data_IF_560543793039
#
_entry.id   IF_560543793039
#
_cell.length_a   1.000
_cell.length_b   1.000
_cell.length_c   1.000
_cell.angle_alpha   90.00
_cell.angle_beta   90.00
_cell.angle_gamma   90.00
#
_symmetry.space_group_name_H-M   'P 1'
#
loop_
_entity.id
_entity.type
_entity.pdbx_description
1 polymer ?
#
# COMPACT_ATOMS: atom_id res chain seq x y z
N UNK A 1 -17.69 0.51 -16.43
CA UNK A 1 -17.50 1.53 -17.46
C UNK A 1 -18.32 0.26 -18.61
N UNK A 2 -19.36 0.26 -19.74
CA UNK A 2 -19.65 -0.89 -20.79
C UNK A 2 -18.76 -0.38 -21.94
N UNK A 3 -18.15 -1.31 -22.53
CA UNK A 3 -18.10 -1.03 -23.93
C UNK A 3 -19.02 -1.77 -25.17
N UNK A 4 -19.11 -0.64 -25.53
CA UNK A 4 -20.46 -0.84 -26.60
C UNK A 4 -19.58 -1.42 -27.83
N UNK A 5 -19.86 -2.98 -28.57
CA UNK A 5 -19.43 -3.58 -29.73
C UNK A 5 -20.50 -2.72 -30.93
N UNK A 6 -19.90 -1.98 -32.24
CA UNK A 6 -20.95 -1.88 -33.51
C UNK A 6 -20.21 -2.59 -34.81
N UNK A 7 -20.83 -3.15 -35.27
CA UNK A 7 -21.00 -3.59 -36.11
C UNK A 7 -21.32 -2.65 -37.94
N UNK A 8 -20.35 -2.09 -38.61
CA UNK A 8 -21.50 -1.14 -39.68
C UNK A 8 -21.39 0.15 -39.11
N UNK A 9 -20.20 0.86 -38.62
CA UNK A 9 -20.55 2.10 -37.93
C UNK A 9 -20.65 3.22 -38.56
N UNK A 10 -20.47 3.35 -39.77
CA UNK A 10 -20.87 4.35 -41.03
C UNK A 10 -22.62 4.63 -40.40
N UNK A 11 -23.40 4.05 -40.30
CA UNK A 11 -24.76 3.84 -40.07
C UNK A 11 -24.76 5.21 -38.97
N UNK A 12 -24.32 5.02 -37.78
CA UNK A 12 -24.07 5.96 -36.30
C UNK A 12 -23.25 6.56 -36.26
N UNK A 13 -21.65 6.93 -36.84
CA UNK A 13 -20.60 7.48 -36.95
C UNK A 13 -21.03 9.25 -36.24
N UNK A 14 -21.83 9.56 -36.67
CA UNK A 14 -22.38 11.28 -36.47
C UNK A 14 -22.99 11.16 -34.71
N UNK A 15 -23.11 9.92 -34.23
CA UNK A 15 -23.69 10.53 -33.16
C UNK A 15 -22.99 9.51 -31.73
N UNK A 16 -21.88 9.22 -31.83
CA UNK A 16 -21.22 8.32 -31.05
C UNK A 16 -20.10 9.18 -30.45
N UNK A 17 -19.84 8.83 -29.30
CA UNK A 17 -18.85 8.95 -27.94
C UNK A 17 -17.62 9.49 -28.88
N UNK A 18 -17.10 10.39 -28.02
CA UNK A 18 -15.68 10.59 -28.68
C UNK A 18 -14.61 9.76 -28.27
N UNK A 19 -14.59 8.94 -27.47
CA UNK A 19 -13.72 7.88 -27.30
C UNK A 19 -14.14 6.64 -28.03
N UNK A 20 -13.36 5.74 -28.93
CA UNK A 20 -14.15 5.09 -29.91
C UNK A 20 -12.74 4.44 -30.47
N UNK A 21 -12.77 3.11 -30.86
CA UNK A 21 -11.70 2.25 -31.26
C UNK A 21 -12.31 1.80 -32.77
N UNK A 22 -12.43 2.30 -33.62
CA UNK A 22 -12.03 1.63 -34.89
C UNK A 22 -11.47 1.05 -35.30
N UNK A 23 -11.94 -0.32 -36.06
CA UNK A 23 -11.33 -1.53 -36.57
C UNK A 23 -11.95 -1.78 -37.97
N UNK A 24 -10.60 -1.89 -38.25
CA UNK A 24 -10.98 -2.00 -39.76
C UNK A 24 -9.78 -3.45 -40.20
N UNK A 25 -10.82 -4.24 -40.91
CA UNK A 25 -10.60 -5.75 -41.47
C UNK A 25 -10.55 -5.85 -42.84
N UNK A 26 -8.93 -5.98 -43.32
CA UNK A 26 -8.83 -6.21 -44.84
C UNK A 26 -8.40 -7.69 -45.30
N UNK A 27 -8.47 -7.46 -46.33
CA UNK A 27 -7.61 -9.10 -46.95
C UNK A 27 -8.77 -10.01 -46.99
N UNK A 28 -8.44 -11.41 -47.78
CA UNK A 28 -9.07 -12.49 -48.25
C UNK A 28 -8.55 -13.72 -48.06
N UNK A 29 -9.22 -14.93 -48.08
CA UNK A 29 -8.22 -16.08 -47.91
C UNK A 29 -8.02 -16.36 -46.00
N UNK A 30 -7.16 -16.53 -45.60
CA UNK A 30 -6.83 -17.41 -43.96
C UNK A 30 -6.36 -15.66 -43.00
N UNK A 31 -5.85 -14.70 -43.86
CA UNK A 31 -4.82 -14.08 -42.88
C UNK A 31 -5.96 -12.44 -43.37
N UNK A 32 -5.66 -11.87 -42.55
CA UNK A 32 -6.46 -10.56 -42.34
C UNK A 32 -5.26 -9.48 -41.64
N UNK A 33 -5.52 -8.41 -42.48
CA UNK A 33 -4.66 -7.29 -41.84
C UNK A 33 -5.71 -6.30 -41.19
N UNK A 34 -5.42 -6.21 -39.67
CA UNK A 34 -5.98 -5.68 -38.92
C UNK A 34 -5.69 -3.93 -38.78
N UNK A 35 -6.44 -2.63 -39.21
CA UNK A 35 -6.34 -1.50 -38.70
C UNK A 35 -6.77 -1.41 -37.55
N UNK A 36 -6.30 -0.36 -36.53
CA UNK A 36 -6.56 0.21 -35.60
C UNK A 36 -6.95 1.95 -35.35
N UNK A 37 -7.77 2.35 -35.00
CA UNK A 37 -7.79 3.69 -35.29
C UNK A 37 -8.25 4.36 -34.18
N UNK A 38 -7.80 4.91 -32.86
CA UNK A 38 -8.65 5.40 -32.06
C UNK A 38 -8.68 7.00 -31.88
N UNK A 39 -9.67 6.77 -31.11
CA UNK A 39 -9.91 8.40 -30.68
C UNK A 39 -10.46 8.99 -29.14
N UNK A 40 -10.26 9.77 -29.31
CA UNK A 40 -10.53 10.17 -27.58
C UNK A 40 -9.46 9.26 -26.32
N UNK A 41 -10.13 8.87 -25.26
CA UNK A 41 -9.25 7.82 -24.33
C UNK A 41 -8.78 6.68 -24.81
N UNK A 42 -9.39 6.53 -26.03
CA UNK A 42 -8.52 4.87 -26.84
C UNK A 42 -6.73 5.27 -27.05
N UNK A 43 -6.76 6.32 -27.50
CA UNK A 43 -5.48 6.92 -27.66
C UNK A 43 -4.33 6.56 -27.11
N UNK A 44 -4.65 6.79 -25.77
CA UNK A 44 -3.64 6.46 -24.73
C UNK A 44 -3.76 4.93 -24.35
N UNK A 45 -4.74 4.23 -24.40
CA UNK A 45 -5.23 2.74 -24.41
C UNK A 45 -4.12 2.68 -25.27
N UNK A 46 -4.13 2.57 -26.82
CA UNK A 46 -3.20 1.90 -27.89
C UNK A 46 -1.61 2.68 -27.22
N UNK A 47 -1.54 3.47 -26.89
CA UNK A 47 -0.27 3.88 -27.03
C UNK A 47 0.75 3.00 -25.52
N UNK A 48 -0.87 2.99 -24.96
CA UNK A 48 0.06 1.97 -24.06
C UNK A 48 0.36 0.93 -24.23
N UNK A 49 -0.92 -0.08 -24.74
CA UNK A 49 -0.04 -1.62 -25.16
C UNK A 49 0.96 -0.90 -26.00
N UNK A 50 1.24 -0.38 -27.00
CA UNK A 50 2.32 -0.03 -27.35
C UNK A 50 3.21 0.04 -27.09
N UNK A 51 3.98 1.03 -25.88
CA UNK A 51 5.47 0.45 -24.64
C UNK A 51 4.95 -0.40 -24.14
N UNK A 52 4.14 -1.25 -23.82
CA UNK A 52 4.26 -2.89 -23.38
C UNK A 52 4.81 -3.88 -24.29
N UNK A 53 3.87 -3.57 -25.38
CA UNK A 53 4.80 -4.82 -26.54
C UNK A 53 5.89 -4.44 -27.03
N UNK A 54 6.06 -3.72 -26.83
CA UNK A 54 7.65 -3.02 -27.43
C UNK A 54 8.53 -3.38 -25.93
N UNK A 55 8.30 -3.46 -24.53
CA UNK A 55 8.85 -3.40 -23.46
C UNK A 55 9.47 -5.20 -23.43
N UNK A 56 7.76 -5.95 -23.56
CA UNK A 56 8.21 -7.32 -24.26
C UNK A 56 8.78 -8.10 -24.92
N UNK A 57 8.94 -6.86 -26.30
CA UNK A 57 9.72 -7.46 -27.11
C UNK A 57 11.54 -7.04 -27.37
N UNK A 58 12.19 -6.92 -25.71
CA UNK A 58 13.41 -6.77 -25.52
C UNK A 58 13.47 -7.73 -24.49
N UNK A 59 12.55 -8.84 -23.96
CA UNK A 59 13.08 -9.82 -23.02
C UNK A 59 12.48 -11.33 -23.56
N UNK A 60 12.39 -12.30 -22.47
CA UNK A 60 12.51 -13.51 -22.89
C UNK A 60 10.99 -13.58 -23.24
N UNK A 61 9.78 -12.86 -22.51
CA UNK A 61 8.83 -12.41 -22.10
C UNK A 61 8.00 -11.64 -23.85
N UNK A 62 8.85 -11.70 -24.87
CA UNK A 62 8.24 -11.79 -26.18
C UNK A 62 6.96 -12.76 -26.49
N UNK A 63 5.88 -12.68 -26.84
CA UNK A 63 4.70 -12.97 -27.66
C UNK A 63 3.98 -13.81 -26.60
N UNK A 64 4.35 -13.49 -25.11
CA UNK A 64 3.91 -14.20 -23.50
C UNK A 64 2.14 -13.76 -23.78
N UNK A 65 1.11 -14.97 -23.39
CA UNK A 65 0.14 -14.86 -22.86
C UNK A 65 -0.15 -13.71 -21.73
N UNK A 66 -1.03 -12.52 -21.96
CA UNK A 66 -0.90 -11.53 -21.03
C UNK A 66 -2.76 -11.92 -20.63
N UNK A 67 -2.65 -12.04 -18.73
CA UNK A 67 -4.12 -12.50 -17.80
C UNK A 67 -4.08 -11.16 -17.33
N UNK A 68 -4.74 -10.08 -17.17
CA UNK A 68 -5.25 -9.34 -15.99
C UNK A 68 -5.31 -9.66 -14.72
N UNK A 69 -4.67 -9.31 -13.72
CA UNK A 69 -4.27 -9.29 -12.16
C UNK A 69 -4.83 -8.57 -11.62
N UNK A 70 -6.20 -8.94 -11.02
CA UNK A 70 -7.17 -8.05 -10.26
C UNK A 70 -6.28 -7.70 -9.16
N UNK A 71 -5.92 -5.79 -8.91
CA UNK A 71 -5.18 -5.61 -7.98
C UNK A 71 -6.21 -5.11 -6.69
N UNK A 72 -5.64 -4.06 -5.54
CA UNK A 72 -6.60 -3.66 -4.68
C UNK A 72 -6.65 -2.40 -5.10
N UNK A 73 -6.96 -1.32 -4.31
CA UNK A 73 -7.88 -0.04 -4.77
C UNK A 73 -6.43 1.00 -4.74
N UNK A 74 -5.69 0.58 -6.13
CA UNK A 74 -3.76 0.88 -6.27
C UNK A 74 -4.48 1.59 -7.86
N UNK A 75 -3.31 2.51 -8.11
CA UNK A 75 -3.29 3.06 -10.04
C UNK A 75 -2.72 2.11 -10.52
N UNK A 76 -1.84 1.35 -10.13
CA UNK A 76 -0.94 0.49 -10.62
C UNK A 76 -1.62 -0.72 -11.57
N UNK A 77 -1.43 -1.63 -12.62
CA UNK A 77 -2.19 -2.85 -13.34
C UNK A 77 -0.97 -3.61 -13.09
N UNK A 78 -1.60 -4.65 -13.29
CA UNK A 78 -0.89 -5.90 -13.14
C UNK A 78 -1.54 -6.82 -14.21
N UNK A 79 -0.38 -7.85 -14.77
CA UNK A 79 -0.82 -8.88 -15.55
C UNK A 79 0.03 -10.17 -15.31
N UNK A 80 -0.59 -11.72 -15.41
CA UNK A 80 0.45 -12.28 -15.42
C UNK A 80 0.92 -12.80 -16.82
N UNK A 81 1.99 -12.99 -16.87
CA UNK A 81 2.80 -13.19 -18.06
C UNK A 81 3.17 -14.87 -18.09
N UNK A 82 2.78 -15.53 -19.43
CA UNK A 82 2.79 -16.82 -19.55
C UNK A 82 3.85 -17.34 -21.02
N UNK A 83 4.71 -17.95 -20.53
CA UNK A 83 5.61 -18.34 -21.68
C UNK A 83 5.91 -19.93 -21.42
N UNK A 84 5.31 -20.90 -22.24
CA UNK A 84 5.39 -22.24 -21.98
C UNK A 84 4.95 -22.58 -20.54
N UNK A 85 5.94 -23.15 -19.39
CA UNK A 85 6.28 -23.15 -18.51
C UNK A 85 6.33 -22.02 -17.14
N UNK A 86 6.87 -21.34 -18.06
CA UNK A 86 6.95 -20.17 -17.25
C UNK A 86 6.17 -18.86 -17.15
N UNK A 87 6.45 -17.87 -15.46
CA UNK A 87 5.22 -17.11 -15.53
C UNK A 87 6.05 -16.08 -14.89
N UNK A 88 5.50 -14.86 -14.66
CA UNK A 88 5.79 -13.60 -14.35
C UNK A 88 5.07 -12.85 -14.10
N UNK A 89 5.16 -11.30 -13.31
CA UNK A 89 4.04 -10.12 -13.18
C UNK A 89 4.65 -9.56 -13.84
N UNK A 90 3.85 -8.87 -15.26
CA UNK A 90 4.11 -7.42 -15.38
C UNK A 90 3.57 -6.38 -14.78
N UNK A 91 4.03 -5.34 -14.10
CA UNK A 91 3.72 -4.60 -13.23
C UNK A 91 3.87 -2.80 -14.37
N UNK A 92 3.02 -2.44 -14.32
CA UNK A 92 2.44 -1.39 -15.14
C UNK A 92 2.05 0.26 -14.38
N UNK A 93 3.03 0.58 -13.96
CA UNK A 93 3.14 1.65 -13.00
C UNK A 93 3.43 3.23 -13.27
N UNK A 94 2.74 3.80 -14.60
CA UNK A 94 3.17 4.92 -15.32
C UNK A 94 3.21 6.17 -14.22
N UNK A 95 4.49 7.47 -14.31
CA UNK A 95 4.76 8.44 -13.60
C UNK A 95 3.30 9.40 -13.49
N UNK A 96 2.87 9.30 -12.06
CA UNK A 96 1.48 10.73 -12.26
C UNK A 96 1.99 11.96 -11.96
N UNK A 97 1.32 12.49 -12.57
CA UNK A 97 1.24 14.14 -12.05
C UNK A 97 0.59 14.31 -10.61
N UNK A 98 1.27 14.74 -9.73
CA UNK A 98 1.13 15.33 -8.61
C UNK A 98 -0.56 15.47 -8.71
N UNK A 99 -0.71 14.86 -7.20
CA UNK A 99 -2.46 15.27 -6.88
C UNK A 99 -2.51 16.94 -6.75
N UNK A 100 -4.04 17.39 -6.45
CA UNK A 100 -3.81 18.84 -5.88
C UNK A 100 -3.31 19.07 -4.66
N UNK A 101 -3.00 20.65 -4.55
CA UNK A 101 -1.93 21.16 -3.82
C UNK A 101 -3.14 21.21 -2.34
N UNK A 102 -2.30 20.65 -1.39
CA UNK A 102 -3.47 20.57 0.07
C UNK A 102 -2.92 21.44 0.76
N UNK A 103 -1.20 21.26 1.09
CA UNK A 103 -0.86 21.85 1.95
C UNK A 103 0.53 22.58 1.41
N UNK A 104 0.86 23.91 1.93
CA UNK A 104 2.89 24.60 1.64
C UNK A 104 3.04 24.30 0.54
N UNK A 105 2.11 24.32 -0.71
CA UNK A 105 2.02 24.14 -2.33
C UNK A 105 2.65 22.62 -2.48
N UNK A 106 2.61 21.90 -1.67
CA UNK A 106 2.41 20.55 -2.20
C UNK A 106 1.18 19.47 -2.29
N UNK A 107 1.24 18.77 -2.78
CA UNK A 107 0.37 17.26 -2.94
C UNK A 107 0.33 16.41 -1.81
N UNK A 108 -0.73 15.84 -1.50
CA UNK A 108 -0.85 14.83 -0.45
C UNK A 108 0.53 13.75 -0.79
N UNK A 109 0.59 13.20 -1.70
CA UNK A 109 1.49 12.20 -2.17
C UNK A 109 2.96 12.92 -1.90
N UNK A 110 3.13 13.72 -1.76
CA UNK A 110 4.83 14.70 -1.70
C UNK A 110 4.74 14.50 -0.24
N UNK A 111 3.54 14.89 0.30
CA UNK A 111 3.90 15.12 2.02
C UNK A 111 3.92 13.95 2.59
N UNK A 112 3.28 12.96 2.28
CA UNK A 112 3.03 11.43 2.70
C UNK A 112 4.03 10.47 2.09
N UNK A 113 5.39 11.06 1.56
CA UNK A 113 5.85 9.93 0.98
C UNK A 113 5.37 9.09 0.36
N UNK A 114 4.00 8.96 -0.78
CA UNK A 114 3.94 8.16 -1.61
C UNK A 114 4.78 7.80 -2.90
N UNK A 115 4.76 6.60 -3.21
CA UNK A 115 5.71 6.47 -4.43
C UNK A 115 5.19 7.08 -5.84
N UNK A 116 5.39 7.87 -6.47
CA UNK A 116 4.98 8.24 -7.79
C UNK A 116 5.64 7.71 -9.05
N UNK A 117 6.16 6.71 -8.94
CA UNK A 117 7.03 5.93 -9.61
C UNK A 117 7.68 4.83 -9.30
N UNK A 118 7.75 3.83 -10.75
CA UNK A 118 8.24 2.62 -9.87
C UNK A 118 10.03 2.24 -9.72
N UNK A 119 10.78 3.47 -9.79
CA UNK A 119 11.86 3.63 -9.00
C UNK A 119 11.95 2.98 -7.59
N UNK A 120 10.58 3.35 -6.67
CA UNK A 120 10.95 3.27 -5.58
C UNK A 120 10.64 1.54 -5.56
N UNK A 121 9.95 1.00 -6.48
CA UNK A 121 9.91 -0.61 -6.41
C UNK A 121 11.09 -1.36 -6.59
N UNK A 122 11.86 -0.82 -7.71
CA UNK A 122 12.92 -1.46 -8.24
C UNK A 122 14.18 -1.45 -6.69
N UNK A 123 14.19 -0.10 -6.95
CA UNK A 123 15.05 -0.04 -5.43
C UNK A 123 15.06 -0.90 -4.09
N UNK A 124 13.61 -0.34 -3.91
CA UNK A 124 12.89 -1.14 -2.29
C UNK A 124 13.14 -2.97 -2.15
N UNK A 125 12.59 -3.01 -3.63
CA UNK A 125 13.15 -4.41 -3.52
C UNK A 125 14.88 -5.28 -3.70
N UNK A 126 15.21 -4.47 -4.40
CA UNK A 126 16.51 -4.92 -4.85
C UNK A 126 17.30 -4.84 -3.57
N UNK A 127 16.88 -3.92 -3.07
CA UNK A 127 17.82 -3.90 -1.94
C UNK A 127 17.31 -4.84 -0.38
N UNK A 128 15.62 -5.43 -0.49
CA UNK A 128 15.68 -6.10 0.10
C UNK A 128 16.04 -7.83 0.08
N UNK A 129 16.22 -8.29 -1.18
CA UNK A 129 16.66 -9.06 -1.94
C UNK A 129 18.18 -9.33 -1.67
N UNK A 130 18.59 -8.13 -1.95
CA UNK A 130 20.36 -7.94 -1.88
C UNK A 130 20.76 -8.62 0.08
N UNK A 131 19.65 -9.12 0.64
CA UNK A 131 20.34 -8.73 2.25
C UNK A 131 19.02 -10.47 2.75
N UNK A 132 18.79 -10.56 1.79
CA UNK A 132 18.20 -12.14 1.95
C UNK A 132 16.88 -12.56 2.05
N UNK A 133 16.29 -10.96 2.06
CA UNK A 133 14.43 -11.10 2.17
C UNK A 133 14.28 -11.32 0.51
N UNK A 134 12.47 -12.22 0.75
CA UNK A 134 12.36 -12.31 -0.35
C UNK A 134 11.20 -11.33 -0.95
N UNK A 135 11.33 -10.43 -1.51
CA UNK A 135 10.91 -9.34 -2.82
C UNK A 135 10.88 -9.71 -3.72
N UNK A 136 9.64 -9.66 -4.37
CA UNK A 136 9.44 -9.70 -6.14
C UNK A 136 10.66 -8.92 -6.71
N UNK A 137 11.86 -10.03 -7.27
CA UNK A 137 12.87 -9.76 -8.42
C UNK A 137 12.48 -9.10 -9.70
N UNK A 138 12.81 -7.99 -10.18
CA UNK A 138 12.89 -7.50 -11.02
C UNK A 138 13.91 -8.12 -12.03
N UNK A 139 12.95 -8.37 -13.60
CA UNK A 139 14.10 -9.47 -14.13
C UNK A 139 14.46 -8.12 -15.30
N UNK A 140 13.31 -7.42 -15.62
CA UNK A 140 13.60 -6.21 -16.53
C UNK A 140 12.78 -4.78 -16.14
N UNK A 141 13.41 -3.86 -16.35
CA UNK A 141 12.36 -2.82 -16.30
C UNK A 141 12.87 -1.46 -17.09
N UNK A 142 11.76 -0.99 -17.23
CA UNK A 142 11.77 0.64 -18.39
C UNK A 142 11.08 2.17 -17.38
N UNK A 143 11.96 2.12 -16.59
CA UNK A 143 11.55 3.58 -16.17
C UNK A 143 11.02 4.38 -16.63
N UNK A 144 11.40 4.90 -17.94
CA UNK A 144 10.63 5.78 -18.34
C UNK A 144 9.12 5.33 -18.81
N UNK A 145 9.22 4.52 -19.16
CA UNK A 145 7.39 4.16 -19.42
C UNK A 145 6.86 3.46 -17.73
N UNK A 146 7.58 3.41 -16.72
CA UNK A 146 7.09 2.59 -15.62
C UNK A 146 6.77 1.24 -15.91
N UNK A 147 7.37 0.51 -16.84
CA UNK A 147 7.38 -0.96 -16.63
C UNK A 147 8.24 -1.47 -15.92
N UNK A 148 7.77 -2.68 -15.52
CA UNK A 148 8.81 -3.77 -14.65
C UNK A 148 7.88 -5.66 -14.91
N UNK A 149 8.87 -6.25 -15.31
CA UNK A 149 8.62 -7.72 -15.39
C UNK A 149 9.41 -8.54 -13.99
N UNK A 150 8.47 -8.74 -12.74
CA UNK A 150 8.89 -8.87 -11.57
C UNK A 150 8.14 -10.88 -11.55
N UNK A 151 9.21 -11.02 -10.30
CA UNK A 151 8.92 -12.66 -9.98
C UNK A 151 7.31 -12.75 -9.14
N UNK A 152 6.99 -13.59 -9.51
CA UNK A 152 5.16 -13.97 -9.25
C UNK A 152 6.28 -14.74 -7.58
N UNK A 153 5.49 -14.38 -6.59
CA UNK A 153 6.22 -15.11 -5.33
C UNK A 153 4.91 -15.92 -5.21
N UNK A 154 4.23 -16.26 -5.83
CA UNK A 154 2.81 -17.36 -5.56
C UNK A 154 1.65 -16.52 -4.96
N UNK A 155 0.41 -17.30 -4.59
CA UNK A 155 -0.77 -17.59 -4.29
C UNK A 155 -1.54 -17.45 -3.06
N UNK A 156 -0.30 -17.42 -1.97
CA UNK A 156 -0.41 -18.23 -1.12
C UNK A 156 -0.65 -16.36 0.20
N UNK A 157 -1.64 -15.76 0.10
CA UNK A 157 -1.63 -14.41 0.64
C UNK A 157 -2.27 -14.44 2.04
N UNK A 158 -1.71 -13.87 2.81
CA UNK A 158 -2.17 -14.10 4.49
C UNK A 158 -3.39 -14.16 4.64
N UNK A 159 -3.62 -12.89 4.32
CA UNK A 159 -4.93 -12.58 4.33
C UNK A 159 -5.90 -13.48 3.96
N UNK A 160 -6.06 -14.45 2.36
CA UNK A 160 -6.64 -14.85 1.40
C UNK A 160 -6.58 -16.55 2.72
N UNK A 161 -5.22 -16.77 3.60
CA UNK A 161 -5.46 -17.96 4.32
C UNK A 161 -6.10 -17.66 5.54
N UNK A 162 -6.06 -16.68 6.20
CA UNK A 162 -6.55 -16.44 7.27
C UNK A 162 -8.42 -16.72 7.04
N UNK A 163 -8.58 -15.92 6.10
CA UNK A 163 -9.96 -15.54 5.62
C UNK A 163 -10.62 -17.10 5.45
N UNK A 164 -9.89 -17.91 4.93
CA UNK A 164 -9.75 -19.74 4.81
C UNK A 164 -10.00 -20.47 5.93
N UNK A 165 -9.37 -19.81 6.97
CA UNK A 165 -9.25 -20.67 8.32
C UNK A 165 -8.28 -21.65 8.22
N UNK A 166 -6.88 -21.13 7.58
CA UNK A 166 -5.75 -22.05 7.55
C UNK A 166 -4.80 -21.59 8.90
N UNK A 167 -4.51 -22.17 9.34
CA UNK A 167 -3.50 -22.14 10.71
C UNK A 167 -2.43 -21.52 10.35
N UNK A 168 -2.29 -20.02 11.18
CA UNK A 168 -1.67 -18.66 10.56
C UNK A 168 -0.30 -18.48 11.76
N UNK A 169 -0.31 -19.71 12.36
CA UNK A 169 0.81 -19.63 13.81
C UNK A 169 2.30 -19.30 13.37
N UNK A 170 2.72 -20.64 12.40
CA UNK A 170 4.23 -20.00 11.55
C UNK A 170 4.39 -19.14 10.62
N UNK A 171 2.98 -18.62 9.72
CA UNK A 171 3.27 -17.72 9.33
C UNK A 171 3.12 -16.63 9.84
N UNK A 172 2.66 -16.22 10.98
CA UNK A 172 2.73 -14.95 11.50
C UNK A 172 4.26 -15.22 12.46
N UNK A 173 3.93 -15.58 13.15
CA UNK A 173 5.53 -15.77 13.58
C UNK A 173 6.58 -15.75 12.81
N UNK A 174 6.48 -16.12 11.54
CA UNK A 174 7.88 -15.93 10.74
C UNK A 174 7.52 -14.50 9.90
N UNK A 175 6.34 -13.74 9.77
CA UNK A 175 6.26 -12.60 10.21
C UNK A 175 7.32 -11.66 10.97
N UNK A 176 7.03 -12.33 12.29
CA UNK A 176 7.23 -11.24 13.29
C UNK A 176 8.66 -10.93 13.25
N UNK A 177 9.21 -12.33 13.04
CA UNK A 177 10.47 -12.71 12.68
C UNK A 177 11.39 -11.63 11.73
N UNK A 178 10.76 -11.66 10.51
CA UNK A 178 11.16 -10.89 9.54
C UNK A 178 11.35 -9.39 9.94
N UNK A 179 10.15 -9.12 10.61
CA UNK A 179 10.56 -7.79 11.30
C UNK A 179 11.22 -7.51 12.36
N UNK A 180 11.59 -7.86 13.14
CA UNK A 180 12.30 -8.12 14.29
C UNK A 180 14.03 -7.87 13.79
N UNK A 181 14.57 -9.20 12.59
CA UNK A 181 15.62 -8.96 11.97
C UNK A 181 15.42 -7.35 10.97
N UNK A 182 14.79 -6.90 10.48
CA UNK A 182 14.48 -5.93 9.53
C UNK A 182 14.74 -4.85 11.00
N UNK A 183 14.51 -4.48 11.78
CA UNK A 183 14.51 -3.70 13.02
C UNK A 183 16.11 -3.90 13.21
N UNK A 184 17.23 -5.09 13.27
CA UNK A 184 18.35 -5.10 13.97
C UNK A 184 19.53 -4.24 12.89
N UNK A 185 18.89 -4.53 11.68
CA UNK A 185 19.75 -3.66 10.54
C UNK A 185 20.24 -2.36 10.28
N UNK A 186 21.15 -1.81 9.48
CA UNK A 186 21.64 -0.63 9.37
C UNK A 186 20.96 -0.27 7.80
N UNK A 187 20.03 0.70 7.95
CA UNK A 187 19.59 0.95 6.31
C UNK A 187 20.33 1.96 5.57
N UNK A 188 19.83 2.14 4.63
CA UNK A 188 20.67 3.06 3.59
C UNK A 188 18.97 4.23 3.20
N UNK A 189 19.46 5.25 3.41
CA UNK A 189 18.44 6.31 2.84
C UNK A 189 18.54 6.52 1.56
N UNK A 190 19.61 6.14 0.63
CA UNK A 190 20.13 5.91 -0.75
C UNK A 190 20.35 4.79 -1.20
N UNK A 191 19.45 4.48 -2.19
CA UNK A 191 19.64 3.25 -3.05
C UNK A 191 20.20 3.48 -4.47
N UNK A 192 21.10 2.69 -4.88
CA UNK A 192 21.91 2.75 -6.46
C UNK A 192 20.87 1.35 -7.29
N UNK A 193 19.88 2.31 -8.29
CA UNK A 193 19.42 1.12 -9.78
C UNK A 193 20.44 1.04 -10.57
N UNK A 194 20.61 -0.45 -11.25
CA UNK A 194 21.45 -0.72 -11.99
C UNK A 194 21.84 -0.01 -13.20
N UNK A 195 22.38 1.07 -13.62
CA UNK A 195 22.14 2.02 -14.79
C UNK A 195 21.73 3.19 -15.05
N UNK A 196 20.90 3.62 -13.77
CA UNK A 196 19.80 4.47 -14.25
C UNK A 196 19.51 5.49 -13.03
N UNK A 197 20.42 5.41 -11.96
CA UNK A 197 20.59 6.71 -10.77
C UNK A 197 20.23 6.28 -9.56
N UNK A 198 19.50 6.98 -8.74
CA UNK A 198 19.29 6.31 -7.27
C UNK A 198 17.99 6.83 -6.76
N UNK A 199 17.46 6.26 -5.70
CA UNK A 199 16.07 6.37 -4.88
C UNK A 199 16.41 6.64 -3.56
N UNK A 200 15.95 7.59 -3.34
CA UNK A 200 16.04 8.35 -1.97
C UNK A 200 14.85 7.90 -1.04
N UNK A 201 14.75 6.95 -0.19
CA UNK A 201 13.97 6.37 1.04
C UNK A 201 13.69 7.73 1.60
N UNK A 202 12.70 8.46 2.06
CA UNK A 202 12.67 9.24 2.29
C UNK A 202 12.34 9.40 4.07
N UNK A 203 12.61 9.66 4.81
CA UNK A 203 12.09 9.85 6.06
C UNK A 203 10.30 9.96 6.76
N UNK A 204 9.80 8.99 7.48
CA UNK A 204 8.66 9.28 7.71
C UNK A 204 8.21 10.06 9.01
N UNK A 205 8.57 11.57 8.50
CA UNK A 205 8.68 12.51 9.41
C UNK A 205 7.31 13.18 9.90
N UNK A 206 7.18 14.25 10.92
CA UNK A 206 6.29 14.73 11.41
C UNK A 206 5.37 15.37 10.42
N UNK A 207 5.62 16.12 9.19
CA UNK A 207 5.07 16.29 8.32
C UNK A 207 4.15 15.09 7.90
N UNK A 208 4.79 14.29 7.08
CA UNK A 208 4.53 12.75 7.00
C UNK A 208 2.81 12.21 7.70
N UNK A 209 3.48 12.15 9.21
CA UNK A 209 2.57 11.73 9.88
C UNK A 209 1.27 12.44 10.22
N UNK A 210 1.74 13.46 10.39
CA UNK A 210 0.56 14.70 10.57
C UNK A 210 -0.27 14.96 9.21
N UNK A 211 0.00 14.77 8.12
CA UNK A 211 -1.28 14.62 7.02
C UNK A 211 -1.69 13.80 7.20
N UNK A 212 -1.66 12.60 7.30
CA UNK A 212 -1.92 10.96 7.78
C UNK A 212 -3.22 11.32 8.63
N UNK A 213 -2.81 11.58 9.85
CA UNK A 213 -3.98 11.96 10.70
C UNK A 213 -4.98 12.97 10.59
N UNK A 214 -4.34 13.47 9.63
CA UNK A 214 -5.64 14.76 9.41
C UNK A 214 -6.74 14.19 8.37
N UNK A 215 -6.54 13.46 7.73
CA UNK A 215 -7.29 12.15 6.98
C UNK A 215 -8.74 12.01 7.82
N UNK A 216 -8.29 11.91 9.50
CA UNK A 216 -9.40 11.76 10.00
C UNK A 216 -10.44 13.19 10.67
N UNK A 217 -10.22 14.07 10.55
CA UNK A 217 -11.04 15.40 10.88
C UNK A 217 -11.57 15.75 9.29
N UNK A 218 -10.72 15.25 8.43
CA UNK A 218 -11.30 15.82 6.91
C UNK A 218 -12.35 15.09 6.11
N UNK A 219 -11.99 13.60 6.76
CA UNK A 219 -13.22 12.51 6.09
C UNK A 219 -14.22 11.90 6.83
N UNK A 220 -13.52 11.36 7.79
CA UNK A 220 -14.20 10.34 9.01
C UNK A 220 -14.70 11.16 9.86
N UNK A 221 -14.70 12.52 10.10
CA UNK A 221 -15.34 13.74 10.77
C UNK A 221 -16.65 13.73 10.25
N UNK A 222 -16.76 14.20 8.56
CA UNK A 222 -17.72 14.94 8.43
C UNK A 222 -18.58 13.74 7.98
N UNK A 223 -18.02 12.29 7.42
CA UNK A 223 -18.59 11.16 7.60
C UNK A 223 -19.72 10.85 8.88
N UNK A 224 -19.31 10.88 9.82
CA UNK A 224 -19.97 10.75 11.23
C UNK A 224 -20.81 11.77 11.62
N UNK A 225 -20.57 13.38 11.71
CA UNK A 225 -21.18 14.08 12.14
C UNK A 225 -22.35 15.00 10.85
N UNK A 226 -22.24 14.67 10.15
CA UNK A 226 -22.63 15.17 8.80
C UNK A 226 -22.44 16.82 8.69
N UNK A 227 -20.99 17.15 9.50
CA UNK A 227 -20.50 18.84 9.26
C UNK A 227 -19.02 18.72 9.72
N UNK A 228 -18.50 19.86 8.85
CA UNK A 228 -17.22 20.11 9.25
C UNK A 228 -16.50 19.80 10.79
N UNK A 229 -15.45 19.73 11.34
CA UNK A 229 -14.84 20.28 12.01
C UNK A 229 -14.85 21.69 12.36
N UNK A 230 -15.02 21.72 13.76
CA UNK A 230 -14.28 23.54 14.02
C UNK A 230 -12.95 23.88 14.11
N UNK A 231 -12.72 24.94 13.83
CA UNK A 231 -11.43 25.10 14.15
C UNK A 231 -10.67 24.98 15.55
N UNK A 232 -11.19 25.48 16.52
CA UNK A 232 -11.13 24.67 17.60
C UNK A 232 -11.11 23.31 18.19
N UNK A 233 -11.43 22.73 17.80
CA UNK A 233 -11.74 21.14 17.85
C UNK A 233 -10.98 20.94 17.20
N UNK A 234 -10.54 21.36 15.76
CA UNK A 234 -9.41 20.78 14.96
C UNK A 234 -8.29 21.24 16.01
N UNK A 235 -8.00 22.50 15.79
CA UNK A 235 -6.47 22.68 16.59
C UNK A 235 -6.10 21.97 17.90
N UNK A 236 -7.41 21.60 19.08
CA UNK A 236 -6.79 20.90 20.05
C UNK A 236 -6.21 19.14 19.35
N UNK A 237 -6.47 18.57 18.40
CA UNK A 237 -6.40 17.40 18.13
C UNK A 237 -5.71 17.51 17.31
N UNK A 238 -4.87 18.42 16.40
CA UNK A 238 -3.42 18.85 15.86
C UNK A 238 -2.60 19.08 16.93
N UNK A 239 -2.82 20.01 18.14
CA UNK A 239 -1.85 20.12 18.89
C UNK A 239 -1.59 18.96 20.27
N UNK A 240 -2.63 17.91 20.27
CA UNK A 240 -2.15 16.34 20.71
C UNK A 240 -0.96 15.52 20.11
N UNK A 241 -0.96 15.63 18.48
CA UNK A 241 -0.71 14.82 17.87
C UNK A 241 0.80 15.51 17.57
N UNK A 242 0.90 16.84 17.87
CA UNK A 242 2.32 17.40 17.54
C UNK A 242 2.93 17.10 18.72
N UNK A 243 1.92 16.78 19.98
CA UNK A 243 2.77 16.68 21.03
C UNK A 243 3.14 15.15 20.84
N UNK A 244 2.77 13.96 20.65
CA UNK A 244 2.82 12.94 20.86
C UNK A 244 4.31 12.26 19.51
N UNK A 245 3.91 12.82 18.47
CA UNK A 245 4.70 12.13 17.01
C UNK A 245 6.10 11.84 17.02
N UNK A 246 6.95 13.10 17.65
CA UNK A 246 8.26 13.31 17.97
C UNK A 246 8.40 12.86 18.73
N UNK A 247 7.73 11.71 19.40
CA UNK A 247 8.41 10.85 20.48
C UNK A 247 8.62 9.86 19.62
N UNK A 248 7.76 9.43 18.92
CA UNK A 248 8.31 8.11 17.75
C UNK A 248 9.42 7.96 17.12
N UNK A 249 10.27 9.73 16.58
CA UNK A 249 11.21 10.00 16.09
C UNK A 249 12.83 9.96 16.71
N UNK A 250 12.71 9.12 17.65
CA UNK A 250 13.83 9.54 18.63
C UNK A 250 14.97 7.83 18.43
N UNK A 251 14.42 7.06 18.71
CA UNK A 251 14.76 6.06 18.13
C UNK A 251 15.61 6.01 16.71
N UNK A 252 16.28 4.21 16.84
CA UNK A 252 17.00 4.33 15.28
C UNK A 252 16.33 4.13 14.46
N UNK A 253 16.47 4.54 13.27
CA UNK A 253 15.31 4.99 12.15
C UNK A 253 15.42 3.38 11.47
N UNK A 254 14.70 2.79 11.02
CA UNK A 254 14.81 1.88 9.86
C UNK A 254 13.70 1.75 8.79
N UNK A 255 14.02 0.81 7.80
CA UNK A 255 12.98 0.53 6.74
C UNK A 255 12.01 0.15 7.21
N UNK A 256 10.69 0.84 6.82
CA UNK A 256 9.07 0.66 7.22
C UNK A 256 8.62 0.32 6.25
N UNK A 257 7.85 -0.34 5.88
CA UNK A 257 7.11 -0.86 4.92
C UNK A 257 5.77 0.03 4.86
N UNK A 258 5.27 0.06 5.66
CA UNK A 258 3.81 0.95 6.58
C UNK A 258 2.45 0.06 6.05
N UNK A 259 2.59 -0.22 5.24
CA UNK A 259 1.61 -1.62 4.46
C UNK A 259 1.96 -3.32 4.80
N UNK A 260 2.72 -3.33 6.10
CA UNK A 260 3.40 -4.68 6.28
C UNK A 260 2.26 -5.04 6.68
N UNK A 261 1.28 -6.18 6.13
CA UNK A 261 -0.04 -6.33 7.07
C UNK A 261 -0.67 -7.41 5.66
N UNK A 262 -1.52 -7.86 6.76
CA UNK A 262 -1.93 -9.83 5.61
C UNK A 262 -2.06 -9.38 3.93
N UNK A 263 -2.48 -8.81 3.75
CA UNK A 263 -2.71 -8.61 2.04
C UNK A 263 -2.03 -8.76 0.92
N UNK A 264 -0.42 -8.07 2.06
CA UNK A 264 0.74 -7.55 1.14
C UNK A 264 1.85 -8.94 1.60
N UNK A 265 1.11 -9.89 2.35
CA UNK A 265 2.37 -10.91 3.27
C UNK A 265 1.85 -12.05 1.92
N UNK A 266 2.87 -13.13 1.55
CA UNK A 266 2.49 -14.22 1.10
C UNK A 266 3.41 -15.10 1.94
N UNK A 267 3.33 -16.19 1.99
CA UNK A 267 3.24 -17.34 2.83
C UNK A 267 4.18 -18.53 1.75
N UNK A 268 5.71 -18.78 2.23
CA UNK A 268 6.55 -19.39 1.04
C UNK A 268 6.83 -20.18 1.86
N UNK A 269 6.48 -21.52 2.13
CA UNK A 269 7.16 -22.86 3.63
C UNK A 269 8.08 -23.58 2.85
N UNK A 270 7.87 -23.34 1.67
CA UNK A 270 9.55 -24.47 0.61
C UNK A 270 10.38 -23.17 0.96
N UNK A 271 10.16 -22.62 0.98
CA UNK A 271 11.76 -21.46 1.25
C UNK A 271 12.30 -21.80 2.90
N UNK A 272 13.22 -21.10 3.15
CA UNK A 272 14.56 -21.24 4.17
C UNK A 272 14.10 -19.42 4.88
N UNK A 273 14.44 -19.33 6.00
CA UNK A 273 14.42 -18.71 7.02
C UNK A 273 13.67 -17.31 6.61
N UNK A 274 14.24 -16.13 6.74
CA UNK A 274 13.30 -14.75 6.34
C UNK A 274 12.58 -15.07 4.80
N UNK A 275 12.84 -16.17 3.69
CA UNK A 275 12.71 -16.30 2.75
C UNK A 275 10.93 -16.74 2.86
N UNK A 276 10.87 -17.38 3.62
CA UNK A 276 9.49 -17.73 3.90
C UNK A 276 8.23 -17.06 3.71
N UNK A 277 8.95 -15.51 4.10
CA UNK A 277 7.60 -14.49 4.20
C UNK A 277 8.07 -13.54 3.11
N UNK A 278 7.07 -13.59 2.00
CA UNK A 278 7.39 -12.66 0.44
C UNK A 278 6.43 -11.82 0.80
N UNK A 279 6.80 -10.54 0.90
CA UNK A 279 6.98 -9.02 0.99
C UNK A 279 6.29 -8.44 -0.74
N UNK A 280 5.40 -8.12 -0.74
CA UNK A 280 5.04 -7.13 -2.00
C UNK A 280 4.40 -5.66 -1.64
N UNK A 281 4.50 -4.78 -2.10
CA UNK A 281 3.57 -3.47 -2.56
C UNK A 281 5.20 -2.12 -1.70
N UNK A 282 6.06 -2.95 -1.58
CA UNK A 282 7.28 -1.99 -0.84
C UNK A 282 7.22 -0.76 -1.29
N UNK A 283 6.88 -0.45 -2.48
CA UNK A 283 7.34 1.23 -2.88
C UNK A 283 7.12 2.24 -2.00
N UNK A 284 6.18 2.09 -1.06
CA UNK A 284 6.32 3.48 0.30
C UNK A 284 6.59 3.13 1.50
N UNK A 285 8.60 2.61 1.23
CA UNK A 285 9.05 2.15 2.27
C UNK A 285 9.50 3.21 2.67
N UNK A 286 9.68 3.76 3.83
CA UNK A 286 10.31 4.69 4.53
C UNK A 286 11.15 4.52 5.63
N UNK A 287 12.15 5.52 5.72
CA UNK A 287 13.14 5.37 7.33
C UNK A 287 12.33 5.98 8.35
N UNK A 288 11.78 4.69 9.27
CA UNK A 288 10.47 4.98 10.36
C UNK A 288 10.73 4.58 11.58
N UNK A 289 10.04 4.51 12.57
CA UNK A 289 10.21 3.44 13.87
C UNK A 289 9.79 2.32 13.25
N UNK A 290 10.45 0.71 13.91
CA UNK A 290 10.10 0.02 13.79
C UNK A 290 8.74 -0.66 14.20
N UNK A 291 7.97 0.12 15.44
CA UNK A 291 6.99 -0.52 16.02
C UNK A 291 5.65 -0.34 14.98
N UNK A 292 5.89 0.69 14.09
CA UNK A 292 4.97 0.92 12.78
C UNK A 292 4.29 -0.21 12.13
N UNK A 293 5.54 -1.16 11.63
CA UNK A 293 4.82 -2.00 10.72
C UNK A 293 4.58 -3.36 11.77
N UNK A 294 5.09 -3.43 12.90
CA UNK A 294 4.20 -4.50 13.80
C UNK A 294 3.32 -3.67 14.22
N UNK A 295 2.75 -2.84 14.38
CA UNK A 295 1.20 -2.30 14.20
C UNK A 295 0.90 -2.79 13.39
N UNK A 296 1.15 -2.12 12.05
CA UNK A 296 0.17 -2.81 10.94
C UNK A 296 0.31 -4.39 10.82
N UNK A 297 0.64 -5.31 11.44
CA UNK A 297 0.99 -6.64 11.36
C UNK A 297 -0.22 -7.21 12.34
N UNK A 298 -0.15 -6.56 13.94
CA UNK A 298 -0.77 -7.10 14.78
C UNK A 298 -2.61 -6.93 14.80
N UNK A 299 -2.20 -5.39 14.05
CA UNK A 299 -3.31 -4.44 13.89
C UNK A 299 -3.75 -4.48 12.60
N UNK A 300 -4.10 -5.62 11.92
CA UNK A 300 -4.55 -5.35 10.37
C UNK A 300 -5.64 -5.07 10.42
N UNK A 301 -5.93 -3.74 9.67
CA UNK A 301 -7.26 -3.10 9.32
C UNK A 301 -8.62 -4.55 8.51
N UNK A 302 -8.08 -5.14 8.04
CA UNK A 302 -8.89 -6.00 6.94
C UNK A 302 -9.00 -7.42 7.25
N UNK A 303 -8.29 -8.03 8.53
CA UNK A 303 -8.73 -9.44 9.14
C UNK A 303 -8.76 -9.06 10.25
N UNK A 304 -9.29 -10.39 11.17
CA UNK A 304 -9.43 -9.62 12.31
C UNK A 304 -7.75 -10.55 13.02
N UNK A 305 -7.53 -10.21 14.14
CA UNK A 305 -5.92 -10.74 14.89
C UNK A 305 -6.17 -11.13 16.03
N UNK A 306 -6.47 -12.46 16.65
CA UNK A 306 -7.23 -12.51 17.56
C UNK A 306 -6.61 -11.47 19.20
N UNK A 307 -6.39 -11.30 19.84
CA UNK A 307 -6.18 -10.72 20.71
C UNK A 307 -4.63 -11.03 22.00
N UNK A 308 -5.45 -12.71 22.02
CA UNK A 308 -4.41 -13.32 22.14
C UNK A 308 -3.04 -13.74 21.54
N UNK A 309 -3.48 -13.66 20.66
CA UNK A 309 -2.30 -14.19 19.13
C UNK A 309 -1.38 -12.96 19.05
N UNK A 310 -2.06 -11.52 19.12
CA UNK A 310 -1.54 -10.61 18.64
C UNK A 310 -0.68 -10.39 19.85
N UNK A 311 -0.63 -10.63 21.47
CA UNK A 311 0.01 -10.30 22.44
C UNK A 311 0.80 -11.32 22.51
N UNK A 312 0.70 -12.68 21.98
CA UNK A 312 1.66 -13.57 21.97
C UNK A 312 3.24 -12.88 20.84
N UNK A 313 2.58 -12.54 19.72
CA UNK A 313 3.24 -12.42 18.87
C UNK A 313 4.23 -11.10 19.57
N UNK A 314 3.49 -10.23 19.68
CA UNK A 314 4.37 -9.06 20.24
C UNK A 314 5.26 -9.22 21.05
N UNK A 315 4.89 -9.92 22.06
CA UNK A 315 6.12 -10.65 23.61
C UNK A 315 7.20 -11.53 22.56
N UNK A 316 6.80 -12.07 21.71
CA UNK A 316 7.97 -13.00 20.99
C UNK A 316 8.83 -11.66 19.88
N UNK A 317 8.30 -10.97 19.08
CA UNK A 317 9.30 -9.77 18.95
C UNK A 317 9.46 -8.97 19.41
N UNK A 318 9.45 -8.74 21.00
CA UNK A 318 10.21 -8.03 22.11
C UNK A 318 11.34 -8.82 22.50
N UNK A 319 11.10 -9.98 22.73
CA UNK A 319 11.94 -11.39 23.31
C UNK A 319 13.24 -11.29 22.13
N UNK A 320 12.92 -11.44 20.93
CA UNK A 320 13.65 -11.52 19.44
C UNK A 320 14.70 -9.99 19.96
N UNK A 321 14.26 -8.98 20.13
CA UNK A 321 14.86 -7.46 20.17
C UNK A 321 15.19 -7.35 21.30
N UNK A 322 15.22 -7.59 22.69
CA UNK A 322 15.81 -7.86 23.79
C UNK A 322 17.23 -8.15 23.89
N UNK A 323 18.07 -8.90 22.53
CA UNK A 323 18.91 -9.52 22.48
C UNK A 323 20.35 -8.17 22.18
N UNK A 324 19.38 -7.43 21.36
CA UNK A 324 20.38 -6.10 21.33
C UNK A 324 19.82 -5.07 21.58
N UNK A 325 21.54 -4.96 22.28
CA UNK A 325 22.02 -3.85 22.84
C UNK A 325 21.58 -2.19 23.09
N UNK A 326 20.99 -1.98 22.16
CA UNK A 326 20.16 -0.63 21.67
C UNK A 326 18.83 -0.82 21.76
N UNK A 327 18.43 -1.83 21.43
CA UNK A 327 16.61 -1.60 22.10
C UNK A 327 16.11 -1.20 22.96
N UNK A 328 15.55 -0.48 23.24
CA UNK A 328 15.17 0.19 24.63
C UNK A 328 13.33 -0.34 24.60
N UNK A 329 12.75 -1.05 25.47
CA UNK A 329 11.70 -1.82 25.36
C UNK A 329 10.81 -0.62 25.79
N UNK A 330 10.76 0.91 26.88
CA UNK A 330 10.16 1.27 27.26
C UNK A 330 9.93 2.40 26.15
N UNK A 331 10.93 2.92 25.31
CA UNK A 331 10.56 3.96 24.31
C UNK A 331 9.57 2.98 23.13
N UNK A 332 9.96 1.59 22.79
CA UNK A 332 9.37 0.86 21.93
C UNK A 332 7.67 0.88 22.15
N UNK A 333 7.68 0.25 23.78
CA UNK A 333 6.13 0.02 23.75
C UNK A 333 5.34 1.41 24.01
N UNK A 334 5.95 2.58 24.24
CA UNK A 334 5.17 4.39 23.96
C UNK A 334 4.94 4.02 22.43
N UNK A 335 6.25 4.06 22.09
CA UNK A 335 6.26 4.28 20.21
C UNK A 335 5.23 3.42 19.70
N UNK A 336 5.03 2.09 19.84
CA UNK A 336 3.86 1.36 19.30
C UNK A 336 2.41 1.46 19.87
N UNK A 337 2.38 2.06 20.54
CA UNK A 337 0.90 2.57 21.25
C UNK A 337 0.47 3.76 20.53
N UNK A 338 1.31 4.30 20.28
CA UNK A 338 1.48 6.25 19.25
C UNK A 338 1.09 5.88 18.05
N UNK A 339 2.27 5.17 17.50
CA UNK A 339 2.14 4.79 16.30
C UNK A 339 0.86 3.93 16.17
N UNK A 340 0.45 2.83 16.35
CA UNK A 340 -1.00 2.06 16.36
C UNK A 340 -1.89 2.96 16.55
N UNK A 341 -2.25 4.14 17.48
CA UNK A 341 -3.06 5.01 16.91
C UNK A 341 -3.23 5.57 16.22
N UNK A 342 -1.81 6.36 15.57
CA UNK A 342 -1.71 7.39 14.56
C UNK A 342 -2.10 6.32 13.16
N UNK A 343 -1.71 4.91 13.32
CA UNK A 343 -2.18 4.69 12.23
C UNK A 343 -3.75 4.12 11.84
N UNK A 344 -4.29 4.09 12.73
CA UNK A 344 -5.67 3.78 13.20
C UNK A 344 -6.91 4.96 13.04
N UNK A 345 -5.92 5.86 13.23
CA UNK A 345 -6.51 7.38 12.66
C UNK A 345 -6.91 7.65 11.68
N UNK A 346 -5.27 7.24 10.91
CA UNK A 346 -4.94 7.60 9.47
C UNK A 346 -6.65 6.74 8.57
N UNK A 347 -6.44 5.25 8.89
CA UNK A 347 -7.05 4.45 8.78
C UNK A 347 -8.75 4.42 8.63
N UNK A 348 -8.88 5.49 9.82
CA UNK A 348 -10.84 5.58 9.94
C UNK A 348 -10.76 6.88 8.53
N UNK A 349 -10.17 7.55 8.52
CA UNK A 349 -10.24 8.46 7.72
C UNK A 349 -9.88 8.47 5.84
N UNK A 350 -9.01 7.23 5.97
CA UNK A 350 -9.12 6.56 4.33
C UNK A 350 -9.98 5.98 4.03
N UNK A 351 -10.91 4.84 4.90
CA UNK A 351 -12.03 4.16 4.70
C UNK A 351 -13.45 5.36 4.44
N UNK A 352 -13.30 6.16 5.35
CA UNK A 352 -14.19 7.31 5.37
C UNK A 352 -14.06 7.70 3.58
N UNK A 353 -12.82 8.03 2.82
CA UNK A 353 -12.58 9.33 2.04
C UNK A 353 -13.04 7.83 0.39
N UNK A 354 -12.26 6.71 0.84
CA UNK A 354 -13.02 5.72 -0.20
C UNK A 354 -14.32 5.46 -0.39
N UNK A 355 -15.09 5.65 0.66
CA UNK A 355 -16.21 5.49 0.28
C UNK A 355 -16.68 7.14 -0.06
N UNK A 356 -16.62 7.88 0.54
CA UNK A 356 -17.21 9.52 0.02
C UNK A 356 -17.47 9.64 -1.20
N UNK A 357 -15.22 9.67 -1.66
CA UNK A 357 -14.83 10.00 -2.70
C UNK A 357 -15.13 8.97 -4.24
N UNK A 358 -14.83 7.71 -3.52
CA UNK A 358 -14.24 6.66 -5.18
C UNK A 358 -15.20 5.60 -4.84
N UNK A 359 -16.88 5.69 -4.29
CA UNK A 359 -17.96 4.74 -3.99
C UNK A 359 -17.07 3.47 -3.63
N UNK A 360 -16.15 3.31 -3.02
CA UNK A 360 -16.13 2.28 -2.70
C UNK A 360 -16.29 1.62 -1.07
N UNK A 361 -17.66 1.46 -1.22
CA UNK A 361 -18.08 1.35 0.60
C UNK A 361 -17.51 -0.14 1.39
N UNK A 362 -17.52 -1.20 0.38
CA UNK A 362 -16.93 -2.16 1.45
C UNK A 362 -16.04 -1.93 2.25
N UNK A 363 -15.16 -0.80 2.35
CA UNK A 363 -14.37 -0.91 3.61
C UNK A 363 -14.62 -0.34 4.65
N UNK A 364 -16.06 0.45 4.57
CA UNK A 364 -16.92 0.79 5.89
C UNK A 364 -17.08 -0.56 6.68
N UNK A 365 -17.35 -1.45 6.58
CA UNK A 365 -17.45 -2.79 7.44
C UNK A 365 -16.01 -3.04 8.69
N UNK A 366 -14.91 -2.12 7.87
CA UNK A 366 -14.16 -2.87 8.72
C UNK A 366 -13.56 -1.35 9.79
N UNK A 367 -14.77 -0.54 9.75
CA UNK A 367 -14.27 0.71 10.47
C UNK A 367 -14.05 0.30 12.23
N UNK A 368 -15.07 -0.41 12.64
CA UNK A 368 -15.26 -1.31 14.13
C UNK A 368 -14.52 -1.71 14.96
N UNK A 369 -13.46 -2.51 13.76
CA UNK A 369 -11.94 -3.46 14.19
C UNK A 369 -11.92 -2.16 13.89
N UNK A 370 -11.12 -0.68 13.02
CA UNK A 370 -9.78 -0.25 13.52
C UNK A 370 -10.02 0.79 14.79
N UNK A 371 -11.63 0.68 15.05
CA UNK A 371 -11.99 1.77 16.39
C UNK A 371 -11.57 0.61 17.25
N UNK A 372 -11.77 -0.42 17.33
CA UNK A 372 -11.06 -1.33 18.65
C UNK A 372 -9.24 -1.25 18.90
N UNK A 373 -8.66 -1.18 17.63
CA UNK A 373 -7.14 -1.03 17.54
C UNK A 373 -6.49 0.25 18.36
N UNK A 374 -7.98 1.79 17.38
CA UNK A 374 -7.76 2.97 18.00
C UNK A 374 -7.55 3.05 19.67
N UNK A 375 -8.51 2.19 20.44
CA UNK A 375 -8.26 2.26 21.74
C UNK A 375 -7.63 1.26 22.51
N UNK A 376 -6.64 0.33 22.04
CA UNK A 376 -5.73 -0.37 22.32
C UNK A 376 -4.91 0.78 22.69
N UNK A 377 -4.24 1.54 21.59
CA UNK A 377 -3.46 2.25 21.51
C UNK A 377 -3.48 3.74 22.29
N UNK A 378 -5.11 4.20 22.37
CA UNK A 378 -5.49 5.15 23.54
C UNK A 378 -5.59 4.56 24.75
N UNK A 379 -5.22 3.25 25.40
CA UNK A 379 -5.16 2.81 26.74
C UNK A 379 -3.98 3.03 27.49
N UNK A 380 -2.90 3.22 26.49
CA UNK A 380 -1.37 3.81 27.11
C UNK A 380 -1.58 5.26 27.60
N UNK A 381 -0.87 5.07 28.53
CA UNK A 381 -0.45 6.32 29.50
C UNK A 381 -0.52 7.39 29.39
N UNK A 382 0.50 7.58 28.17
CA UNK A 382 1.29 8.74 27.09
C UNK A 382 -0.13 9.52 26.41
N UNK A 383 -1.02 8.30 26.05
CA UNK A 383 -2.07 9.12 25.26
C UNK A 383 -3.34 9.56 26.22
N UNK A 384 -3.37 9.68 27.49
CA UNK A 384 -4.44 9.66 28.24
C UNK A 384 -4.99 11.39 27.76
N UNK A 385 -4.84 12.01 27.12
CA UNK A 385 -4.80 12.92 26.47
C UNK A 385 -5.86 13.41 25.17
N UNK A 386 -5.12 12.55 24.41
CA UNK A 386 -5.65 12.46 23.08
C UNK A 386 -6.85 11.53 22.95
N UNK A 387 -7.05 10.14 24.06
CA UNK A 387 -7.93 9.76 24.54
C UNK A 387 -8.80 10.45 25.30
N UNK A 388 -8.97 11.48 25.83
CA UNK A 388 -9.89 12.35 26.46
C UNK A 388 -10.75 13.16 25.07
N UNK A 389 -10.04 13.66 24.00
CA UNK A 389 -10.13 13.86 22.91
C UNK A 389 -10.81 13.33 22.28
N UNK A 390 -10.83 11.72 21.83
CA UNK A 390 -11.60 11.29 21.37
C UNK A 390 -13.27 10.49 21.89
N UNK A 391 -13.06 10.54 23.10
CA UNK A 391 -14.40 10.49 24.10
C UNK A 391 -15.04 11.39 24.15
N UNK A 392 -14.15 12.62 24.00
CA UNK A 392 -15.48 13.95 24.05
C UNK A 392 -16.35 13.75 22.79
N UNK A 393 -15.12 13.86 21.36
CA UNK A 393 -15.90 14.38 20.29
C UNK A 393 -16.21 12.76 19.12
N UNK A 394 -15.36 11.46 19.69
CA UNK A 394 -15.57 10.69 18.76
C UNK A 394 -15.94 9.38 19.57
N UNK A 395 -16.68 9.56 20.57
CA UNK A 395 -16.31 8.22 21.22
C UNK A 395 -16.65 6.91 20.31
N UNK A 396 -15.90 5.76 21.21
CA UNK A 396 -15.90 4.57 20.39
C UNK A 396 -17.48 3.99 20.28
N UNK A 397 -18.39 4.06 20.67
CA UNK A 397 -19.26 3.58 20.25
C UNK A 397 -20.26 4.35 18.74
N UNK A 398 -19.76 5.51 18.69
CA UNK A 398 -20.19 6.68 17.73
C UNK A 398 -19.51 6.67 17.10
N UNK A 399 -18.05 5.89 16.83
CA UNK A 399 -17.24 5.54 15.27
C UNK A 399 -17.88 4.03 14.98
N UNK A 400 -18.18 3.44 15.74
CA UNK A 400 -18.17 1.87 15.08
C UNK A 400 -19.84 1.73 15.31
N UNK A 401 -20.85 2.69 15.34
CA UNK A 401 -22.51 2.62 14.89
C UNK A 401 -22.38 3.34 13.54
N UNK A 402 -21.03 4.29 13.01
CA UNK A 402 -21.69 5.18 11.60
C UNK A 402 -22.47 6.11 12.10
N UNK A 403 -22.51 6.72 10.82
CA UNK A 403 -23.13 8.03 10.86
C UNK A 403 -24.77 7.66 11.28
N UNK A 404 -25.40 9.08 11.71
CA UNK A 404 -26.67 8.68 12.41
C UNK A 404 -27.95 8.49 11.37
#
# INVERSE_FOLDING_TARGET
>A
TSVLLVEWPELIMERTCTDRLLVQLEGAGTSRNVTLTPSGAWCQVLDRNTAIRKFLATSRWQGATRRFLEGDASFRRYETLHVDDAQAILMDMPARPDGPIVKDGKPYSAIAHLAEDIRAVIAVNGELLSRGYAAPAAEAFDLTHGLAIIEDLGRRVYGRMRLAGEDMTDPMRAAVEVLAHMAAQAWPDRVQISGDGDHVVPSYDLDAQMIEVGLLPSWFWPYIHGTSITDAVLAEFEALWRELLPLTQRARRVWTMRDYHSPNLLWRPEQASLKRVGLIDTQDCVLGHPAYDLASLLQDARVDIPTEEAERLYRHYVELRETDTVFDRHDFDQSYAILGAQRATKILGIFARLSKRDGKHGYLKHIPRVSRYLELGLAHPRLAALKQWFNTHLPQAMREKGPA
#
